data_IF_066896009864
#
_entry.id   IF_066896009864
#
_cell.length_a   1.000
_cell.length_b   1.000
_cell.length_c   1.000
_cell.angle_alpha   90.00
_cell.angle_beta   90.00
_cell.angle_gamma   90.00
#
_symmetry.space_group_name_H-M   'P 1'
#
loop_
_entity.id
_entity.type
_entity.pdbx_description
1 polymer ?
#
# COMPACT_ATOMS: atom_id res chain seq x y z
N UNK A 1 -64.30 -8.40 -14.04
CA UNK A 1 -62.95 -8.97 -14.02
C UNK A 1 -62.40 -8.71 -15.44
N UNK A 2 -61.30 -8.09 -16.19
CA UNK A 2 -60.01 -8.47 -16.42
C UNK A 2 -59.47 -7.29 -15.80
N UNK A 3 -58.47 -7.54 -14.85
CA UNK A 3 -58.19 -6.75 -13.71
C UNK A 3 -56.16 -6.57 -14.33
N UNK A 4 -56.12 -6.96 -15.29
CA UNK A 4 -54.81 -7.59 -15.41
C UNK A 4 -53.58 -6.41 -16.81
N UNK A 5 -54.53 -5.29 -17.32
CA UNK A 5 -54.25 -4.31 -18.19
C UNK A 5 -53.22 -3.17 -17.56
N UNK A 6 -53.78 -2.73 -15.81
CA UNK A 6 -53.00 -1.81 -15.42
C UNK A 6 -51.75 -2.02 -14.41
N UNK A 7 -51.28 -3.26 -14.86
CA UNK A 7 -49.94 -4.16 -14.23
C UNK A 7 -48.63 -3.70 -14.95
N UNK A 8 -48.65 -2.98 -16.67
CA UNK A 8 -47.61 -2.88 -17.75
C UNK A 8 -47.47 -1.66 -17.76
N UNK A 9 -48.05 -0.36 -17.14
CA UNK A 9 -47.41 0.70 -17.92
C UNK A 9 -46.44 1.25 -16.91
N UNK A 10 -46.94 0.63 -15.53
CA UNK A 10 -45.92 1.44 -13.88
C UNK A 10 -44.49 0.84 -13.87
N UNK A 11 -44.27 -0.46 -14.94
CA UNK A 11 -43.14 -1.52 -14.40
C UNK A 11 -41.19 -0.68 -15.30
N UNK A 12 -41.51 0.60 -15.75
CA UNK A 12 -40.34 1.06 -16.90
C UNK A 12 -39.93 1.85 -16.38
N UNK A 13 -40.21 2.86 -14.88
CA UNK A 13 -39.46 3.87 -14.25
C UNK A 13 -39.05 3.53 -13.01
N UNK A 14 -38.89 2.62 -12.82
CA UNK A 14 -38.19 1.91 -10.78
C UNK A 14 -36.87 1.88 -11.13
N UNK A 15 -36.12 3.35 -11.35
CA UNK A 15 -34.29 3.26 -11.81
C UNK A 15 -34.22 2.33 -10.33
N UNK A 16 -33.07 2.14 -10.90
CA UNK A 16 -31.61 1.30 -9.97
C UNK A 16 -31.61 2.46 -9.28
N UNK A 17 -32.05 3.85 -8.93
CA UNK A 17 -31.48 5.11 -8.36
C UNK A 17 -32.30 4.92 -7.09
N UNK A 18 -33.39 4.08 -7.04
CA UNK A 18 -34.28 3.84 -5.60
C UNK A 18 -33.35 2.98 -4.83
N UNK A 19 -33.01 2.04 -5.69
CA UNK A 19 -32.22 0.83 -4.70
C UNK A 19 -30.57 1.06 -4.17
N UNK A 20 -30.26 1.78 -5.22
CA UNK A 20 -28.34 2.26 -4.72
C UNK A 20 -28.81 3.61 -3.41
N UNK A 21 -29.80 4.76 -3.67
CA UNK A 21 -29.88 4.88 -2.48
C UNK A 21 -30.32 4.26 -1.28
N UNK A 22 -31.17 3.45 -1.22
CA UNK A 22 -31.90 2.80 0.25
C UNK A 22 -30.28 1.84 0.32
N UNK A 23 -29.30 1.32 -0.14
CA UNK A 23 -28.59 1.09 0.75
C UNK A 23 -27.07 2.25 0.62
N UNK A 24 -27.43 3.43 0.51
CA UNK A 24 -26.59 4.37 1.03
C UNK A 24 -26.94 4.99 2.47
N UNK A 25 -28.18 5.04 2.40
CA UNK A 25 -29.02 5.33 3.98
C UNK A 25 -28.82 4.51 4.98
N UNK A 26 -28.71 3.13 4.91
CA UNK A 26 -28.39 2.20 5.85
C UNK A 26 -26.86 2.33 6.27
N UNK A 27 -25.80 2.79 5.74
CA UNK A 27 -24.73 3.11 6.74
C UNK A 27 -24.59 4.54 6.82
N UNK A 28 -25.48 5.56 6.95
CA UNK A 28 -26.05 6.54 7.46
C UNK A 28 -26.87 6.79 8.45
N UNK A 29 -27.87 5.63 8.71
CA UNK A 29 -29.28 5.64 9.36
C UNK A 29 -28.95 6.49 10.83
N UNK A 30 -27.56 6.83 11.21
CA UNK A 30 -27.58 7.83 12.68
C UNK A 30 -26.98 8.92 11.69
N UNK A 31 -26.76 9.17 11.21
CA UNK A 31 -26.31 10.75 10.55
C UNK A 31 -27.66 11.33 10.22
N UNK A 32 -28.82 10.63 9.70
CA UNK A 32 -29.35 11.55 8.30
C UNK A 32 -29.91 12.59 8.95
N UNK A 33 -30.14 12.53 10.52
CA UNK A 33 -30.97 13.51 11.41
C UNK A 33 -29.78 14.88 11.16
N UNK A 34 -28.66 14.21 11.60
CA UNK A 34 -27.71 15.44 11.51
C UNK A 34 -27.42 16.09 10.75
N UNK A 35 -27.09 15.56 9.58
CA UNK A 35 -26.83 16.31 7.97
C UNK A 35 -28.00 16.84 7.77
N UNK A 36 -29.13 16.33 7.76
CA UNK A 36 -30.53 17.06 7.35
C UNK A 36 -30.67 18.65 8.06
N UNK A 37 -30.37 18.18 9.37
CA UNK A 37 -30.36 19.42 10.60
C UNK A 37 -29.37 20.83 10.54
N UNK A 38 -28.40 20.03 9.64
CA UNK A 38 -27.02 21.10 9.41
C UNK A 38 -27.50 21.98 8.30
N UNK A 39 -27.99 20.84 7.37
CA UNK A 39 -27.88 21.02 5.70
C UNK A 39 -28.98 22.62 5.79
N UNK A 40 -30.29 22.13 6.51
CA UNK A 40 -31.27 23.20 6.87
C UNK A 40 -30.88 24.42 7.29
N UNK A 41 -30.27 24.54 8.34
CA UNK A 41 -29.41 25.97 9.29
C UNK A 41 -28.49 26.39 7.88
N UNK A 42 -27.59 25.60 7.35
CA UNK A 42 -26.76 26.46 6.41
C UNK A 42 -26.65 27.39 6.00
N UNK A 43 -26.23 28.39 5.67
CA UNK A 43 -26.87 29.87 4.54
C UNK A 43 -26.55 29.44 3.38
N UNK A 44 -25.79 28.42 2.74
CA UNK A 44 -25.61 28.30 1.59
C UNK A 44 -26.37 27.53 0.92
N UNK A 45 -27.28 26.51 1.41
CA UNK A 45 -28.05 26.19 0.99
C UNK A 45 -29.79 26.39 1.24
N UNK A 46 -29.68 27.73 2.19
CA UNK A 46 -30.73 27.60 2.75
C UNK A 46 -32.14 28.12 1.44
N UNK A 47 -31.62 29.00 0.47
CA UNK A 47 -32.44 29.41 -0.53
C UNK A 47 -32.58 28.47 -1.24
N UNK A 48 -31.58 27.55 -2.03
CA UNK A 48 -32.31 26.50 -2.53
C UNK A 48 -33.06 25.42 -2.23
N UNK A 49 -32.92 24.88 -0.59
CA UNK A 49 -33.80 24.66 0.10
C UNK A 49 -35.56 25.00 -0.17
N UNK A 50 -35.08 26.34 -0.14
CA UNK A 50 -37.09 27.20 -0.25
C UNK A 50 -37.73 27.12 -1.53
N UNK A 51 -36.56 26.72 -2.53
CA UNK A 51 -37.11 26.91 -3.83
C UNK A 51 -37.58 25.60 -4.21
N UNK A 52 -36.82 24.89 -3.78
CA UNK A 52 -37.48 23.02 -3.77
C UNK A 52 -38.46 23.21 -3.05
N UNK A 53 -38.77 23.56 -2.03
CA UNK A 53 -39.77 23.37 -0.88
C UNK A 53 -41.24 23.60 -1.53
N UNK A 54 -41.22 24.95 -2.48
CA UNK A 54 -41.70 25.26 -3.34
C UNK A 54 -42.44 24.82 -4.45
N UNK A 55 -41.84 23.99 -4.86
CA UNK A 55 -41.41 22.78 -5.96
C UNK A 55 -40.89 23.13 -7.26
N UNK A 56 -40.34 24.67 -7.26
CA UNK A 56 -39.58 25.13 -8.25
C UNK A 56 -38.29 24.06 -8.58
N UNK A 57 -37.47 23.98 -10.05
CA UNK A 57 -36.82 23.54 -10.36
C UNK A 57 -35.15 24.05 -10.30
N UNK A 58 -34.01 23.72 -9.75
CA UNK A 58 -33.17 24.00 -9.49
C UNK A 58 -32.01 23.21 -9.92
N UNK A 59 -30.89 24.25 -10.44
CA UNK A 59 -29.78 23.47 -11.32
C UNK A 59 -29.19 22.31 -10.80
N UNK A 60 -29.38 21.06 -11.29
CA UNK A 60 -28.06 20.28 -10.58
C UNK A 60 -29.18 20.15 -9.02
N UNK A 61 -29.88 20.32 -8.51
CA UNK A 61 -29.64 19.96 -6.73
C UNK A 61 -31.64 19.37 -7.10
N UNK A 62 -31.46 18.47 -6.23
CA UNK A 62 -32.55 18.02 -5.41
C UNK A 62 -32.91 17.18 -4.58
N UNK A 63 -34.56 17.12 -4.00
CA UNK A 63 -34.47 17.09 -2.46
C UNK A 63 -34.78 15.36 -2.86
N UNK A 64 -34.17 14.64 -1.60
CA UNK A 64 -34.73 13.14 -1.86
C UNK A 64 -36.16 12.88 -1.05
N UNK A 65 -37.01 12.31 -1.89
CA UNK A 65 -38.69 11.70 -1.55
C UNK A 65 -38.64 11.72 0.41
N UNK A 66 -37.95 10.83 0.76
CA UNK A 66 -38.38 9.99 2.04
C UNK A 66 -37.26 10.53 3.29
N UNK A 67 -36.23 10.89 3.31
CA UNK A 67 -35.33 11.43 4.32
C UNK A 67 -35.31 12.74 4.35
N UNK A 68 -35.35 13.50 3.35
CA UNK A 68 -35.65 15.14 2.65
C UNK A 68 -33.80 15.84 2.77
N UNK A 69 -32.70 14.87 2.52
CA UNK A 69 -32.05 15.09 2.12
C UNK A 69 -32.04 15.85 0.47
N UNK A 70 -31.08 17.13 0.99
CA UNK A 70 -30.29 17.78 -0.05
C UNK A 70 -29.61 16.92 -1.02
N UNK A 71 -29.58 16.58 -2.50
CA UNK A 71 -28.46 15.96 -3.80
C UNK A 71 -28.35 17.11 -4.42
N UNK A 72 -27.05 16.46 -4.94
CA UNK A 72 -26.31 17.96 -5.90
C UNK A 72 -25.66 16.82 -6.76
N UNK A 73 -26.25 16.80 -8.17
CA UNK A 73 -25.99 15.44 -9.22
C UNK A 73 -26.09 14.11 -7.92
N UNK A 74 -26.75 13.77 -7.52
CA UNK A 74 -27.02 12.26 -6.88
C UNK A 74 -26.63 11.84 -5.96
N UNK A 75 -25.65 13.15 -5.25
CA UNK A 75 -24.90 13.09 -4.35
C UNK A 75 -25.60 14.09 -3.12
N UNK A 76 -25.02 12.81 -2.06
CA UNK A 76 -26.09 13.57 -0.70
C UNK A 76 -25.01 15.13 -0.08
N UNK A 77 -25.73 16.23 -0.03
CA UNK A 77 -24.93 17.73 0.44
C UNK A 77 -24.63 17.61 1.36
N UNK A 78 -23.15 17.35 2.45
CA UNK A 78 -23.02 17.43 3.59
C UNK A 78 -22.30 18.81 3.17
N UNK A 79 -22.24 19.69 5.30
CA UNK A 79 -21.73 21.03 5.27
C UNK A 79 -19.89 20.73 5.78
N UNK A 80 -19.28 21.55 6.21
CA UNK A 80 -17.87 21.48 6.51
C UNK A 80 -18.00 21.34 7.74
N UNK A 81 -18.86 20.62 8.35
CA UNK A 81 -19.05 20.07 10.16
C UNK A 81 -17.85 19.50 9.91
N UNK A 82 -16.55 19.64 10.74
CA UNK A 82 -16.08 18.21 10.60
C UNK A 82 -16.37 17.10 11.53
N UNK A 83 -17.07 16.95 12.57
CA UNK A 83 -17.69 15.80 13.29
C UNK A 83 -18.39 14.90 12.15
N UNK A 84 -19.45 15.46 11.21
CA UNK A 84 -19.91 14.47 10.08
C UNK A 84 -19.13 14.23 8.83
N UNK A 85 -18.47 15.19 8.98
CA UNK A 85 -16.75 14.50 7.70
C UNK A 85 -15.85 13.47 8.26
N UNK A 86 -15.85 13.13 9.70
CA UNK A 86 -15.09 12.59 10.76
C UNK A 86 -15.90 11.32 10.05
N UNK A 87 -17.01 11.38 10.71
CA UNK A 87 -17.88 9.95 11.31
C UNK A 87 -18.07 9.42 9.50
N UNK A 88 -17.97 9.90 8.64
CA UNK A 88 -17.94 9.50 7.20
C UNK A 88 -16.71 8.65 6.50
N UNK A 89 -15.68 9.44 7.30
CA UNK A 89 -14.31 8.72 6.60
C UNK A 89 -13.65 7.67 7.95
N UNK A 90 -13.92 7.74 9.16
CA UNK A 90 -14.09 6.62 10.05
C UNK A 90 -14.54 5.27 9.09
N UNK A 91 -15.84 5.42 8.47
CA UNK A 91 -16.51 4.36 7.85
C UNK A 91 -16.17 3.53 6.77
N UNK A 92 -15.08 4.55 6.09
CA UNK A 92 -14.41 4.05 4.96
C UNK A 92 -13.08 4.01 5.11
N UNK A 93 -12.28 4.55 6.14
CA UNK A 93 -11.11 4.12 5.99
C UNK A 93 -10.87 3.10 7.83
N UNK A 94 -11.31 3.39 8.63
CA UNK A 94 -11.35 2.37 9.18
C UNK A 94 -11.89 0.76 9.61
N UNK A 95 -13.23 1.07 9.12
CA UNK A 95 -14.14 -0.59 8.78
C UNK A 95 -12.85 -1.75 8.43
N UNK A 96 -12.63 -2.44 9.42
CA UNK A 96 -12.59 -4.09 8.81
C UNK A 96 -12.53 -4.63 7.91
N UNK A 97 -13.93 -4.33 7.20
CA UNK A 97 -14.28 -4.77 5.80
C UNK A 97 -14.02 -3.92 4.82
N UNK A 98 -13.94 -2.81 4.86
CA UNK A 98 -13.30 -1.97 3.39
C UNK A 98 -12.05 -2.17 2.74
N UNK A 99 -11.02 -3.07 3.71
CA UNK A 99 -9.82 -3.54 3.30
C UNK A 99 -8.90 -2.37 2.84
N UNK A 100 -8.51 -1.49 4.04
CA UNK A 100 -7.32 -0.75 3.72
C UNK A 100 -7.35 0.02 2.91
N UNK A 101 -8.79 0.82 1.89
CA UNK A 101 -8.26 1.69 0.94
C UNK A 101 -7.44 2.69 1.09
N UNK A 102 -6.49 2.65 -0.36
CA UNK A 102 -5.13 3.76 -0.46
C UNK A 102 -6.22 5.09 -0.65
N UNK A 103 -5.45 6.17 -0.62
CA UNK A 103 -6.11 7.61 -0.46
C UNK A 103 -7.10 8.01 -1.71
N UNK A 104 -6.41 7.09 -3.08
CA UNK A 104 -7.39 7.96 -3.98
C UNK A 104 -8.86 6.97 -4.06
N UNK A 105 -8.46 5.85 -3.35
CA UNK A 105 -9.80 4.81 -3.36
C UNK A 105 -11.11 5.45 -2.22
N UNK A 106 -10.54 6.12 -1.36
CA UNK A 106 -10.87 6.48 -0.17
C UNK A 106 -11.67 7.88 -1.19
N UNK A 107 -11.12 8.79 -1.61
CA UNK A 107 -11.58 10.17 -1.82
C UNK A 107 -12.55 9.53 -3.24
N UNK A 108 -12.56 8.53 -4.10
CA UNK A 108 -13.26 8.14 -5.04
C UNK A 108 -14.69 7.90 -4.42
N UNK A 109 -14.75 6.96 -3.51
CA UNK A 109 -15.62 6.15 -2.47
C UNK A 109 -16.54 7.74 -1.99
N UNK A 110 -15.68 8.38 -1.37
CA UNK A 110 -16.90 9.56 -0.68
C UNK A 110 -17.03 10.22 -1.48
N UNK A 111 -16.56 10.41 -2.71
CA UNK A 111 -16.77 11.26 -3.63
C UNK A 111 -18.09 11.00 -4.41
N UNK A 112 -18.33 9.82 -4.89
CA UNK A 112 -19.25 8.68 -5.23
C UNK A 112 -20.68 9.07 -4.72
N UNK A 113 -20.77 9.34 -3.35
CA UNK A 113 -21.87 9.30 -2.12
C UNK A 113 -21.54 10.86 -1.64
N UNK A 114 -21.50 11.55 -1.28
CA UNK A 114 -21.11 12.67 -1.21
C UNK A 114 -20.36 14.11 -1.62
N UNK A 115 -20.93 14.96 -1.24
CA UNK A 115 -20.81 16.57 -2.01
C UNK A 115 -20.50 17.86 -0.99
N UNK A 116 -19.29 18.34 -1.09
CA UNK A 116 -19.22 19.54 0.04
C UNK A 116 -17.81 20.11 -0.36
N UNK A 117 -17.91 21.58 -0.55
CA UNK A 117 -17.37 22.48 -1.31
C UNK A 117 -15.87 22.25 -0.25
N UNK A 118 -14.66 21.54 -0.98
CA UNK A 118 -13.39 21.61 0.14
C UNK A 118 -13.09 20.07 0.58
N UNK A 119 -14.13 19.08 0.16
CA UNK A 119 -14.05 18.11 0.43
C UNK A 119 -12.89 17.21 -0.10
N UNK A 120 -12.50 17.25 -0.60
CA UNK A 120 -10.55 16.98 -1.61
C UNK A 120 -9.87 17.41 -0.77
N UNK A 121 -9.32 18.41 0.09
CA UNK A 121 -8.62 18.92 1.24
C UNK A 121 -8.63 18.42 2.18
N UNK A 122 -10.05 18.47 2.94
CA UNK A 122 -10.76 17.62 4.19
C UNK A 122 -10.10 15.80 4.06
N UNK A 123 -10.43 15.51 2.93
CA UNK A 123 -10.11 13.91 2.65
C UNK A 123 -8.77 13.42 2.77
N UNK A 124 -8.15 14.55 2.20
CA UNK A 124 -6.18 14.30 1.52
C UNK A 124 -5.97 14.61 3.64
N UNK A 125 -5.88 15.57 3.95
CA UNK A 125 -5.79 15.60 5.49
C UNK A 125 -5.99 14.31 6.33
N UNK A 126 -6.96 14.24 6.56
CA UNK A 126 -7.73 13.10 7.11
C UNK A 126 -6.83 11.56 7.09
N UNK A 127 -6.56 11.26 5.92
CA UNK A 127 -5.86 10.38 5.29
C UNK A 127 -4.21 10.21 5.75
N UNK A 128 -3.87 11.22 5.30
CA UNK A 128 -2.29 11.62 5.71
C UNK A 128 -2.15 11.73 7.41
N UNK A 129 -3.09 12.16 8.10
CA UNK A 129 -2.85 11.75 9.40
C UNK A 129 -3.36 10.33 9.88
N UNK A 130 -4.11 9.50 9.28
CA UNK A 130 -4.10 8.10 9.92
C UNK A 130 -3.25 7.40 9.78
N UNK A 131 -2.87 6.48 11.17
CA UNK A 131 -1.58 5.66 10.63
C UNK A 131 -2.18 4.34 10.44
N UNK A 132 -3.62 3.83 10.42
CA UNK A 132 -3.41 2.47 9.16
C UNK A 132 -3.34 3.10 7.81
N UNK A 133 -4.00 3.77 7.55
CA UNK A 133 -3.75 4.16 6.39
C UNK A 133 -2.45 4.62 5.61
N UNK A 134 -1.57 5.18 7.05
CA UNK A 134 0.23 5.35 6.48
C UNK A 134 0.71 3.88 6.61
N UNK A 135 0.27 3.12 7.56
CA UNK A 135 1.17 1.75 7.53
C UNK A 135 0.87 0.81 6.60
N UNK A 136 -0.37 0.89 6.09
CA UNK A 136 -0.84 0.43 5.08
C UNK A 136 -0.04 1.01 3.11
N UNK A 137 0.53 2.21 3.29
CA UNK A 137 1.07 2.63 1.97
C UNK A 137 2.00 1.55 1.56
N UNK A 138 1.88 1.38 0.12
CA UNK A 138 3.08 0.90 -0.33
C UNK A 138 3.90 2.31 -0.90
N UNK A 139 4.94 2.04 -0.21
CA UNK A 139 6.39 2.70 -0.42
C UNK A 139 6.69 2.66 -1.42
N UNK A 140 6.32 3.67 -2.57
CA UNK A 140 7.26 3.69 -4.01
C UNK A 140 8.02 4.37 -3.56
N UNK A 141 9.62 3.53 -3.10
CA UNK A 141 11.00 4.45 -3.44
C UNK A 141 11.10 4.51 -4.99
N UNK A 142 11.71 5.54 -5.53
CA UNK A 142 12.36 6.17 -6.44
C UNK A 142 12.24 4.91 -6.95
N UNK A 143 12.65 5.14 -8.50
CA UNK A 143 12.91 4.18 -9.43
C UNK A 143 14.27 3.50 -8.88
N UNK A 144 14.88 2.39 -8.38
CA UNK A 144 15.79 1.85 -8.39
C UNK A 144 17.16 2.70 -9.41
N UNK A 145 18.20 3.50 -9.11
CA UNK A 145 19.27 3.95 -10.18
C UNK A 145 19.46 2.54 -11.29
N UNK A 146 20.33 2.90 -12.05
CA UNK A 146 20.82 1.61 -13.23
C UNK A 146 22.04 0.78 -12.03
N UNK A 147 21.53 -0.49 -12.24
CA UNK A 147 22.41 -1.50 -11.76
C UNK A 147 23.89 -1.00 -11.84
N UNK A 148 24.92 -0.92 -11.04
CA UNK A 148 26.67 -0.53 -10.79
C UNK A 148 27.01 -1.62 -11.25
N UNK A 149 27.21 -2.15 -12.14
CA UNK A 149 28.33 -3.42 -12.30
C UNK A 149 29.73 -3.43 -11.92
N UNK A 150 30.60 -3.98 -10.49
CA UNK A 150 31.44 -4.04 -10.22
C UNK A 150 32.44 -3.95 -10.96
N UNK A 151 33.63 -3.37 -10.73
CA UNK A 151 35.09 -3.20 -11.49
C UNK A 151 35.42 -4.90 -11.68
N UNK A 152 36.07 -4.77 -13.53
CA UNK A 152 36.16 -5.95 -13.65
C UNK A 152 37.95 -6.06 -13.12
N UNK A 153 38.44 -7.17 -12.40
CA UNK A 153 39.41 -7.86 -11.88
C UNK A 153 40.66 -7.67 -12.84
N UNK A 154 42.07 -7.27 -12.47
CA UNK A 154 42.74 -6.98 -13.56
C UNK A 154 43.61 -8.28 -14.27
N UNK A 155 43.19 -9.24 -13.41
CA UNK A 155 43.65 -10.77 -13.76
C UNK A 155 42.90 -11.88 -12.78
N UNK A 156 43.46 -12.99 -13.60
CA UNK A 156 42.77 -14.07 -12.40
C UNK A 156 43.20 -13.80 -11.03
N UNK A 157 42.59 -14.54 -10.16
CA UNK A 157 42.35 -14.62 -8.71
C UNK A 157 42.95 -13.07 -8.00
N UNK A 158 42.85 -12.23 -8.34
CA UNK A 158 43.00 -10.84 -7.98
C UNK A 158 41.94 -10.41 -7.67
N UNK A 159 40.37 -10.92 -7.64
CA UNK A 159 39.20 -10.47 -6.69
C UNK A 159 38.35 -11.90 -6.90
N UNK A 160 37.79 -11.79 -5.91
CA UNK A 160 37.05 -13.20 -5.30
C UNK A 160 35.86 -12.72 -5.07
N UNK A 161 34.58 -13.52 -5.07
CA UNK A 161 33.46 -13.48 -4.92
C UNK A 161 33.72 -14.78 -3.71
N UNK A 162 32.77 -14.43 -2.47
CA UNK A 162 32.66 -15.79 -1.08
C UNK A 162 30.72 -15.27 -0.90
N UNK A 163 30.30 -16.76 -1.29
CA UNK A 163 29.03 -16.98 -0.56
C UNK A 163 28.80 -18.19 -0.32
N UNK A 164 27.77 -18.62 0.17
CA UNK A 164 27.22 -19.93 1.05
C UNK A 164 25.94 -20.37 0.59
N UNK A 165 26.18 -21.73 0.17
CA UNK A 165 24.84 -22.59 -0.28
C UNK A 165 24.59 -23.60 1.83
N UNK A 166 23.63 -23.06 1.97
CA UNK A 166 23.46 -23.25 3.47
C UNK A 166 22.26 -24.53 3.32
N UNK A 167 21.73 -24.65 4.78
CA UNK A 167 20.59 -25.72 4.91
C UNK A 167 20.32 -26.79 3.73
N UNK A 168 21.74 -27.62 3.70
CA UNK A 168 21.53 -28.59 2.61
C UNK A 168 21.41 -30.07 3.69
N UNK A 169 21.27 -31.29 3.18
CA UNK A 169 20.97 -31.99 3.86
C UNK A 169 22.53 -32.77 3.84
N UNK A 170 22.30 -32.94 5.23
CA UNK A 170 23.45 -33.50 5.95
C UNK A 170 24.60 -34.85 4.99
N UNK A 171 25.61 -34.04 4.57
CA UNK A 171 26.66 -35.15 4.03
C UNK A 171 27.82 -35.17 5.04
N UNK A 172 28.47 -36.29 5.22
CA UNK A 172 29.81 -36.22 5.85
C UNK A 172 29.60 -35.70 6.99
N UNK A 173 28.20 -35.14 7.86
CA UNK A 173 28.55 -33.88 8.62
C UNK A 173 28.13 -32.87 8.56
N UNK A 174 28.18 -32.68 7.32
CA UNK A 174 28.21 -30.94 6.62
C UNK A 174 27.32 -30.87 6.10
N UNK A 175 26.10 -29.52 6.50
CA UNK A 175 25.20 -28.76 6.02
C UNK A 175 25.59 -27.58 5.38
N UNK A 176 26.62 -27.55 4.88
CA UNK A 176 26.52 -25.67 3.91
C UNK A 176 27.94 -26.07 3.32
N UNK A 177 27.84 -25.13 2.16
CA UNK A 177 29.12 -25.24 0.99
C UNK A 177 29.63 -23.54 1.10
N UNK A 178 31.09 -23.26 1.21
CA UNK A 178 31.76 -22.32 0.92
C UNK A 178 31.79 -22.06 -0.30
N UNK A 179 31.38 -21.35 -1.02
CA UNK A 179 31.88 -21.31 -2.80
C UNK A 179 32.67 -19.94 -2.80
N UNK A 180 33.75 -20.06 -3.25
CA UNK A 180 34.92 -19.12 -3.55
C UNK A 180 35.16 -19.37 -5.09
N UNK A 181 34.83 -17.82 -5.67
CA UNK A 181 34.82 -17.87 -7.27
C UNK A 181 36.06 -17.01 -7.76
N UNK A 182 36.66 -16.89 -8.45
CA UNK A 182 37.21 -15.64 -9.12
C UNK A 182 36.42 -14.88 -9.76
N UNK A 183 36.08 -13.70 -9.85
CA UNK A 183 35.68 -13.16 -10.63
C UNK A 183 35.78 -12.52 -12.22
N UNK A 184 37.22 -13.08 -12.40
CA UNK A 184 37.82 -12.47 -13.83
C UNK A 184 37.73 -14.28 -14.29
N UNK A 185 38.33 -15.19 -13.89
CA UNK A 185 37.76 -16.58 -15.08
C UNK A 185 36.66 -17.35 -14.55
N UNK A 186 35.76 -16.75 -13.73
CA UNK A 186 34.42 -17.55 -13.05
C UNK A 186 34.96 -19.33 -12.55
N UNK A 187 36.16 -19.49 -12.59
CA UNK A 187 36.71 -20.59 -11.72
C UNK A 187 36.09 -20.47 -10.22
N UNK A 188 35.42 -21.66 -9.81
CA UNK A 188 34.97 -22.06 -8.44
C UNK A 188 35.31 -22.75 -7.52
N UNK A 189 35.68 -22.84 -6.35
CA UNK A 189 36.46 -23.48 -5.65
C UNK A 189 34.87 -24.12 -4.18
N UNK A 190 34.48 -25.34 -4.39
CA UNK A 190 33.29 -25.65 -3.21
C UNK A 190 34.27 -26.11 -2.31
N UNK A 191 33.83 -25.52 -1.06
CA UNK A 191 34.49 -26.12 0.23
C UNK A 191 33.15 -26.66 0.96
N UNK A 192 33.14 -27.86 1.65
CA UNK A 192 32.02 -27.96 2.42
C UNK A 192 32.28 -27.64 3.83
N UNK A 193 31.33 -27.16 4.35
CA UNK A 193 31.79 -26.62 5.94
C UNK A 193 30.35 -26.78 6.73
N UNK A 194 30.17 -26.69 7.76
CA UNK A 194 29.06 -26.48 9.29
C UNK A 194 28.31 -24.91 8.51
N UNK A 195 27.23 -24.99 8.75
CA UNK A 195 26.20 -23.78 9.04
C UNK A 195 26.44 -22.74 9.78
N UNK A 196 27.05 -23.52 10.96
CA UNK A 196 27.61 -22.76 12.44
C UNK A 196 29.01 -22.82 12.36
N UNK A 197 29.75 -22.66 10.96
CA UNK A 197 30.72 -22.32 11.27
C UNK A 197 31.10 -20.58 11.41
N UNK A 198 31.91 -20.53 12.40
CA UNK A 198 32.72 -19.09 13.08
C UNK A 198 33.33 -18.59 11.31
N UNK A 199 33.47 -17.09 11.55
CA UNK A 199 33.86 -16.34 11.31
C UNK A 199 35.48 -16.62 11.12
N UNK A 200 36.46 -17.02 12.08
CA UNK A 200 37.79 -17.57 12.28
C UNK A 200 37.91 -18.87 11.62
N UNK A 201 37.29 -19.90 11.89
CA UNK A 201 36.95 -20.93 11.31
C UNK A 201 37.13 -20.77 9.61
N UNK A 202 36.10 -20.09 9.36
CA UNK A 202 36.08 -19.63 7.40
C UNK A 202 37.26 -19.07 7.08
N UNK A 203 38.08 -18.34 8.24
CA UNK A 203 39.39 -17.70 7.57
C UNK A 203 40.67 -18.62 7.56
N UNK A 204 40.28 -19.59 8.56
CA UNK A 204 41.42 -20.84 8.48
C UNK A 204 40.99 -22.12 7.30
N UNK A 205 39.46 -22.14 6.90
CA UNK A 205 39.56 -23.06 5.39
C UNK A 205 39.66 -22.07 4.53
N UNK A 206 39.66 -20.80 4.33
CA UNK A 206 40.25 -20.21 3.09
C UNK A 206 41.60 -20.27 2.88
N UNK A 207 42.19 -20.22 4.39
CA UNK A 207 43.74 -20.39 4.34
C UNK A 207 44.09 -21.75 3.68
N UNK A 208 43.51 -22.75 4.30
CA UNK A 208 43.69 -24.50 3.89
C UNK A 208 43.09 -24.17 2.34
N UNK A 209 42.28 -23.85 1.43
CA UNK A 209 42.11 -24.20 0.62
C UNK A 209 41.55 -23.50 -1.08
N UNK A 210 42.62 -22.26 -0.07
CA UNK A 210 42.79 -21.14 -1.34
C UNK A 210 43.78 -20.42 -1.47
N UNK A 211 44.39 -20.24 -0.33
CA UNK A 211 45.55 -19.74 -0.38
C UNK A 211 46.61 -20.38 -1.23
N UNK A 212 46.57 -21.84 -0.54
CA UNK A 212 48.20 -22.21 -1.32
C UNK A 212 47.92 -22.95 -2.72
N UNK A 213 46.82 -22.08 -3.21
CA UNK A 213 46.69 -22.48 -4.93
C UNK A 213 47.20 -21.17 -5.55
N UNK A 214 46.50 -20.14 -5.38
CA UNK A 214 46.16 -19.11 -5.84
C UNK A 214 46.67 -17.95 -4.69
N UNK A 215 47.23 -17.68 -4.17
CA UNK A 215 47.69 -16.34 -3.02
C UNK A 215 46.88 -15.77 -1.82
N UNK A 216 47.31 -14.88 -1.94
CA UNK A 216 45.99 -13.42 -1.82
C UNK A 216 45.43 -12.55 -2.73
N UNK A 217 44.20 -12.79 -2.55
CA UNK A 217 43.36 -12.06 -3.29
C UNK A 217 44.02 -10.16 -2.94
N UNK A 218 43.37 -9.72 -3.89
CA UNK A 218 43.61 -8.25 -3.75
C UNK A 218 42.01 -7.03 -3.30
N UNK A 219 40.76 -7.96 -3.77
CA UNK A 219 39.58 -8.08 -3.14
C UNK A 219 38.60 -8.74 -2.79
N UNK A 220 38.02 -9.26 -2.10
CA UNK A 220 37.13 -10.32 -1.89
C UNK A 220 35.74 -9.63 -1.53
N UNK A 221 34.74 -9.95 -2.51
CA UNK A 221 33.28 -9.30 -2.45
C UNK A 221 32.52 -10.62 -1.97
N UNK A 222 31.87 -10.14 -0.81
CA UNK A 222 30.52 -11.03 -0.57
C UNK A 222 29.23 -10.66 0.07
N UNK A 223 28.33 -10.91 0.11
CA UNK A 223 27.38 -10.47 0.71
C UNK A 223 27.02 -9.73 2.48
N UNK A 224 26.27 -9.48 2.99
CA UNK A 224 25.95 -8.90 4.30
C UNK A 224 25.69 -10.18 5.55
N UNK A 225 26.10 -11.23 5.12
CA UNK A 225 26.12 -12.49 5.97
C UNK A 225 26.74 -11.69 7.50
N UNK A 226 26.23 -12.37 8.19
CA UNK A 226 26.81 -12.11 9.66
C UNK A 226 27.94 -13.02 9.78
N UNK A 227 27.85 -13.42 9.19
CA UNK A 227 30.00 -14.27 9.17
C UNK A 227 30.68 -13.90 8.47
N UNK A 228 30.43 -12.89 7.64
CA UNK A 228 31.33 -11.77 7.10
C UNK A 228 31.43 -10.30 7.50
N UNK A 229 30.74 -9.87 8.12
CA UNK A 229 30.18 -8.81 8.93
C UNK A 229 30.09 -9.28 10.50
N UNK A 230 31.59 -9.43 11.18
CA UNK A 230 31.31 -9.34 12.42
C UNK A 230 31.92 -7.76 13.60
N UNK A 231 31.30 -7.72 14.49
CA UNK A 231 30.95 -6.57 15.21
C UNK A 231 32.48 -5.89 15.21
N UNK A 232 33.36 -5.94 15.38
CA UNK A 232 34.84 -5.85 15.13
C UNK A 232 34.80 -5.27 13.79
N UNK A 233 33.89 -5.16 12.42
CA UNK A 233 34.43 -4.85 11.17
C UNK A 233 35.00 -6.12 10.40
N UNK A 234 35.02 -5.61 9.22
CA UNK A 234 35.21 -6.83 8.02
C UNK A 234 36.70 -7.32 8.09
N UNK A 235 36.90 -8.64 8.29
CA UNK A 235 38.16 -9.03 7.85
C UNK A 235 37.61 -9.39 6.29
N UNK A 236 38.34 -8.28 6.20
CA UNK A 236 38.56 -8.13 4.29
C UNK A 236 37.64 -8.33 3.42
N UNK A 237 37.08 -7.39 3.69
CA UNK A 237 35.97 -6.62 2.48
C UNK A 237 35.47 -5.36 2.29
N UNK A 238 35.15 -5.05 1.18
CA UNK A 238 35.20 -3.74 0.37
C UNK A 238 33.84 -3.30 -0.03
N UNK A 239 32.92 -3.53 0.78
CA UNK A 239 31.69 -3.21 0.64
C UNK A 239 31.42 -2.18 -0.65
N UNK A 240 31.01 -2.92 -1.29
CA UNK A 240 30.54 -1.66 -2.78
C UNK A 240 29.28 -1.12 -2.43
N UNK A 241 29.59 -0.11 -2.46
CA UNK A 241 28.07 1.53 -2.56
C UNK A 241 27.62 1.84 -4.06
#
# INVERSE_FOLDING_TARGET
MNPQNLHQVIKQDGTQESRFFSIKVEILSHLVDQIQKEVWQAKDYKEILKQLARGESVTDYSLEPQAKLLLFKYRVVITRNEEIQLNILQKHCDSPLAGNPGKEKILRLTKRDFYCNGMNQFIKNYVSSCQQCSRNKKIHHKKFGLLKRLQIPAGPWNSLSMDFITQLPLSNSFDSILVVVDRFSKLAIFIPIYGTSTALELAQIFIRHVFPKHGLPISIVSDRGSLFFHHYGPIYVRSSR
#
